data_IF_776466243498
#
_entry.id   IF_776466243498
#
_cell.length_a   1.000
_cell.length_b   1.000
_cell.length_c   1.000
_cell.angle_alpha   90.00
_cell.angle_beta   90.00
_cell.angle_gamma   90.00
#
_symmetry.space_group_name_H-M   'P 1'
#
loop_
_entity.id
_entity.type
_entity.pdbx_description
1 polymer ?
#
# COMPACT_ATOMS: atom_id res chain seq x y z
N UNK A 1 17.71 36.34 -75.86
CA UNK A 1 18.27 36.50 -74.35
C UNK A 1 17.28 36.14 -73.43
N UNK A 2 17.34 35.07 -72.54
CA UNK A 2 16.09 34.45 -71.78
C UNK A 2 17.04 34.16 -71.07
N UNK A 3 16.85 34.71 -69.72
CA UNK A 3 16.55 34.85 -68.30
C UNK A 3 15.79 33.60 -67.86
N UNK A 4 16.86 32.26 -67.28
CA UNK A 4 16.03 31.30 -66.32
C UNK A 4 16.06 31.46 -65.03
N UNK A 5 15.54 31.95 -64.27
CA UNK A 5 15.48 31.92 -62.92
C UNK A 5 15.38 30.56 -62.05
N UNK A 6 16.08 29.82 -61.94
CA UNK A 6 16.12 28.33 -60.71
C UNK A 6 15.82 29.37 -59.61
N UNK A 7 14.07 28.50 -59.37
CA UNK A 7 14.20 28.66 -57.65
C UNK A 7 14.28 28.02 -56.92
N UNK A 8 15.08 27.74 -55.74
CA UNK A 8 15.36 26.54 -54.97
C UNK A 8 14.36 26.80 -54.00
N UNK A 9 13.64 25.30 -54.27
CA UNK A 9 12.39 25.09 -52.92
C UNK A 9 13.96 24.72 -51.55
N UNK A 10 13.85 25.09 -50.48
CA UNK A 10 14.45 24.48 -49.66
C UNK A 10 13.19 23.65 -48.89
N UNK A 11 13.08 22.45 -48.78
CA UNK A 11 11.91 21.51 -48.10
C UNK A 11 12.81 21.62 -46.64
N UNK A 12 12.38 22.58 -45.62
CA UNK A 12 12.47 21.85 -44.18
C UNK A 12 11.62 20.68 -44.00
N UNK A 13 12.47 19.37 -43.10
CA UNK A 13 11.69 18.98 -42.67
C UNK A 13 12.09 19.26 -41.23
N UNK A 14 10.93 19.23 -40.69
CA UNK A 14 10.60 19.40 -39.41
C UNK A 14 10.48 18.31 -39.16
N UNK A 15 11.54 17.51 -38.04
CA UNK A 15 11.47 16.00 -37.46
C UNK A 15 10.37 16.26 -35.86
N UNK A 16 9.51 16.13 -36.24
CA UNK A 16 8.23 15.55 -35.27
C UNK A 16 9.02 14.79 -34.64
N UNK A 17 9.98 15.08 -33.82
CA UNK A 17 10.12 14.03 -32.35
C UNK A 17 8.97 13.46 -31.46
N UNK A 18 8.05 13.15 -31.64
CA UNK A 18 7.01 11.99 -30.95
C UNK A 18 7.38 12.12 -30.09
N UNK A 19 6.86 12.50 -28.49
CA UNK A 19 7.49 12.63 -26.99
C UNK A 19 7.31 11.14 -26.89
N UNK A 20 8.84 10.49 -26.23
CA UNK A 20 8.43 8.91 -26.05
C UNK A 20 7.66 9.29 -24.77
N UNK A 21 6.54 8.10 -25.33
CA UNK A 21 5.65 7.82 -24.07
C UNK A 21 6.49 7.11 -23.17
N UNK A 22 6.72 7.64 -21.56
CA UNK A 22 6.91 6.42 -21.11
C UNK A 22 6.47 4.85 -21.17
N UNK A 23 6.81 4.14 -21.28
CA UNK A 23 6.20 2.60 -20.98
C UNK A 23 5.14 2.56 -19.40
N UNK A 24 4.35 2.23 -19.17
CA UNK A 24 3.49 2.00 -17.88
C UNK A 24 3.96 1.09 -17.33
N UNK A 25 4.84 1.08 -15.90
CA UNK A 25 5.43 -0.02 -15.66
C UNK A 25 4.10 -1.28 -15.69
N UNK A 26 3.24 -1.73 -15.63
CA UNK A 26 2.25 -2.46 -16.24
C UNK A 26 3.18 -3.37 -17.86
N UNK A 27 3.49 -3.09 -18.66
CA UNK A 27 4.06 -3.08 -19.93
C UNK A 27 5.26 -3.29 -19.93
N UNK A 28 6.07 -2.55 -19.01
CA UNK A 28 7.48 -2.76 -18.72
C UNK A 28 7.49 -4.31 -18.05
N UNK A 29 6.92 -4.95 -17.05
CA UNK A 29 6.92 -5.94 -16.69
C UNK A 29 5.85 -6.80 -17.01
N UNK A 30 4.81 -6.79 -18.09
CA UNK A 30 4.55 -7.65 -19.16
C UNK A 30 5.63 -7.97 -20.14
N UNK A 31 6.62 -7.15 -20.51
CA UNK A 31 7.47 -7.53 -21.38
C UNK A 31 8.35 -8.84 -21.13
N UNK A 32 8.20 -8.87 -19.89
CA UNK A 32 9.09 -9.94 -19.31
C UNK A 32 7.82 -11.45 -18.90
N UNK A 33 8.03 -12.19 -19.99
CA UNK A 33 7.09 -13.22 -19.75
C UNK A 33 7.17 -14.44 -18.52
N UNK A 34 8.60 -14.42 -18.41
CA UNK A 34 9.22 -15.53 -17.20
C UNK A 34 10.44 -14.76 -16.47
N UNK A 35 10.52 -15.59 -14.95
CA UNK A 35 11.61 -14.95 -14.40
C UNK A 35 11.64 -13.72 -13.47
N UNK A 36 12.17 -13.02 -13.36
CA UNK A 36 12.05 -11.98 -12.25
C UNK A 36 12.23 -10.52 -12.69
N UNK A 37 11.57 -9.66 -12.13
CA UNK A 37 11.54 -8.27 -12.32
C UNK A 37 11.86 -7.58 -10.76
N UNK A 38 12.55 -6.34 -11.07
CA UNK A 38 12.64 -5.48 -9.88
C UNK A 38 12.28 -4.09 -10.22
N UNK A 39 12.12 -3.01 -9.48
CA UNK A 39 11.78 -1.53 -9.22
C UNK A 39 11.62 -1.36 -7.94
N UNK A 40 11.80 0.38 -7.97
CA UNK A 40 12.03 0.65 -6.80
C UNK A 40 11.15 2.07 -7.08
N UNK A 41 10.76 2.74 -5.48
CA UNK A 41 10.09 4.29 -5.52
C UNK A 41 9.98 4.17 -3.57
N UNK A 42 9.30 5.55 -3.83
CA UNK A 42 9.54 6.44 -2.91
C UNK A 42 9.03 5.46 -1.30
N UNK A 43 9.38 5.22 -0.18
CA UNK A 43 8.65 4.97 0.91
C UNK A 43 7.77 6.46 1.45
N UNK A 44 6.36 6.00 1.96
CA UNK A 44 6.18 7.11 3.22
C UNK A 44 6.84 7.49 3.89
N UNK A 45 6.74 8.84 4.59
CA UNK A 45 7.37 8.84 5.66
C UNK A 45 7.13 8.01 7.11
N UNK A 46 8.41 8.18 7.55
CA UNK A 46 8.26 7.12 8.54
C UNK A 46 8.46 5.73 8.48
N UNK A 47 8.63 5.39 7.24
CA UNK A 47 8.68 4.28 6.87
C UNK A 47 10.63 3.69 6.47
N UNK A 48 11.31 3.07 7.61
CA UNK A 48 12.29 2.02 7.35
C UNK A 48 12.70 1.08 7.22
N UNK A 49 14.07 0.24 6.85
CA UNK A 49 13.87 -0.72 7.02
C UNK A 49 15.96 -1.38 6.84
N UNK A 50 16.50 -2.55 7.02
CA UNK A 50 17.46 -3.08 6.78
C UNK A 50 18.04 -3.63 5.02
N UNK A 51 17.04 -3.36 4.40
CA UNK A 51 16.96 -4.24 3.21
C UNK A 51 16.75 -5.09 2.57
N UNK A 52 16.83 -6.25 3.85
CA UNK A 52 16.79 -7.79 4.40
C UNK A 52 15.42 -8.55 4.92
N UNK A 53 15.83 -8.25 5.99
CA UNK A 53 15.06 -8.93 7.61
C UNK A 53 13.97 -7.95 7.74
N UNK A 54 13.80 -7.28 7.52
CA UNK A 54 12.73 -6.17 8.61
C UNK A 54 11.86 -4.63 7.79
N UNK A 55 11.07 -4.42 7.66
CA UNK A 55 10.49 -3.09 7.41
C UNK A 55 9.88 -2.61 8.86
N UNK A 56 10.11 -1.58 9.18
CA UNK A 56 9.78 -0.19 10.22
C UNK A 56 8.83 0.37 9.99
N UNK A 57 7.45 0.43 10.28
CA UNK A 57 6.08 0.82 9.71
C UNK A 57 5.81 1.74 10.77
N UNK A 58 6.26 3.27 11.24
CA UNK A 58 6.05 4.45 12.44
C UNK A 58 6.83 3.80 13.55
N UNK A 59 6.31 3.83 14.47
CA UNK A 59 7.30 3.81 15.67
C UNK A 59 7.50 2.60 16.05
N UNK A 60 6.26 1.50 16.27
CA UNK A 60 6.18 0.62 16.93
C UNK A 60 5.16 -0.90 16.28
N UNK A 61 5.65 -0.82 14.88
CA UNK A 61 5.10 -1.50 13.86
C UNK A 61 6.36 -1.97 13.29
N UNK A 62 6.69 -3.73 13.39
CA UNK A 62 8.00 -4.18 13.05
C UNK A 62 7.02 -4.92 11.67
N UNK A 63 7.27 -5.42 10.32
CA UNK A 63 7.09 -6.82 9.46
C UNK A 63 8.02 -7.26 9.08
N UNK A 64 8.62 -8.56 8.97
CA UNK A 64 9.43 -8.96 9.08
C UNK A 64 10.24 -10.46 9.99
N UNK A 65 11.28 -10.96 9.52
CA UNK A 65 11.89 -11.95 10.33
C UNK A 65 12.79 -11.82 11.19
N UNK A 66 12.72 -11.40 12.90
CA UNK A 66 13.95 -11.54 13.56
C UNK A 66 14.51 -13.22 14.36
N UNK A 67 16.01 -12.94 14.05
CA UNK A 67 16.66 -14.13 14.39
C UNK A 67 17.00 -13.76 15.40
N UNK A 68 16.71 -14.20 16.83
CA UNK A 68 17.00 -14.17 18.29
C UNK A 68 19.15 -14.49 17.86
N UNK A 69 19.54 -13.48 18.28
CA UNK A 69 21.27 -13.53 18.12
C UNK A 69 21.79 -12.62 17.34
N UNK A 70 20.90 -11.88 16.59
CA UNK A 70 21.53 -11.38 15.46
C UNK A 70 21.50 -9.66 16.26
N UNK A 71 22.41 -8.65 16.05
CA UNK A 71 22.68 -7.45 16.41
C UNK A 71 21.32 -7.18 15.22
N UNK A 72 20.43 -6.25 16.05
CA UNK A 72 19.55 -5.03 14.86
C UNK A 72 20.42 -4.25 14.18
N UNK A 73 20.42 -4.79 12.59
CA UNK A 73 20.86 -3.57 11.80
C UNK A 73 20.27 -2.25 11.82
N UNK A 74 20.91 -1.29 11.31
CA UNK A 74 20.16 0.05 11.84
C UNK A 74 19.02 0.27 10.80
N UNK A 75 17.81 0.67 11.52
CA UNK A 75 16.60 1.05 10.69
C UNK A 75 16.92 2.09 9.57
N UNK A 76 17.28 2.09 7.96
CA UNK A 76 17.87 2.52 7.13
C UNK A 76 16.54 3.30 6.08
N UNK A 77 16.18 4.50 6.51
CA UNK A 77 15.36 5.29 5.09
C UNK A 77 15.80 4.70 4.23
N UNK A 78 14.90 4.54 3.45
CA UNK A 78 15.28 4.06 1.78
C UNK A 78 14.11 3.71 1.10
N UNK A 79 14.27 3.55 -0.66
CA UNK A 79 13.24 3.22 -1.38
C UNK A 79 12.35 1.92 -1.10
N UNK A 80 11.21 1.61 -1.24
CA UNK A 80 10.61 0.16 -1.00
C UNK A 80 11.23 -0.49 -2.03
N UNK A 81 12.06 -1.23 -2.25
CA UNK A 81 12.37 -2.26 -3.50
C UNK A 81 11.46 -3.62 -3.82
N UNK A 82 10.76 -3.76 -4.71
CA UNK A 82 9.47 -4.36 -5.09
C UNK A 82 10.51 -5.83 -6.19
N UNK A 83 10.13 -6.76 -5.90
CA UNK A 83 10.57 -7.67 -6.93
C UNK A 83 9.26 -9.06 -6.92
N UNK A 84 8.99 -9.44 -8.64
CA UNK A 84 7.94 -9.69 -8.94
C UNK A 84 8.83 -11.10 -9.81
N UNK A 85 7.98 -12.30 -8.90
CA UNK A 85 8.40 -13.52 -10.32
C UNK A 85 6.82 -13.65 -10.98
N UNK A 86 7.91 -13.96 -12.34
CA UNK A 86 6.10 -14.62 -13.34
C UNK A 86 6.63 -15.59 -13.63
N UNK A 87 5.25 -16.14 -14.27
CA UNK A 87 5.41 -17.42 -14.77
C UNK A 87 4.22 -17.33 -15.72
N UNK A 88 4.44 -17.79 -16.97
CA UNK A 88 3.47 -17.65 -18.27
C UNK A 88 2.86 -16.05 -18.73
N UNK A 89 3.59 -15.33 -18.18
CA UNK A 89 3.38 -13.54 -18.11
C UNK A 89 2.25 -13.34 -17.10
N UNK A 90 2.07 -14.10 -16.25
CA UNK A 90 1.08 -14.01 -14.76
C UNK A 90 2.45 -13.55 -13.53
N UNK A 91 1.91 -13.00 -12.52
CA UNK A 91 2.75 -12.62 -11.21
C UNK A 91 2.22 -13.41 -10.37
N UNK A 92 3.21 -14.55 -9.94
CA UNK A 92 3.05 -15.51 -9.32
C UNK A 92 3.83 -15.39 -7.46
N UNK A 93 4.59 -14.32 -7.11
CA UNK A 93 5.12 -13.69 -6.71
C UNK A 93 5.62 -12.44 -6.24
N UNK A 94 5.24 -11.75 -5.02
CA UNK A 94 5.76 -10.48 -4.62
C UNK A 94 6.06 -10.50 -3.60
N UNK A 95 7.17 -9.65 -3.45
CA UNK A 95 8.07 -9.57 -2.88
C UNK A 95 8.37 -8.07 -2.31
N UNK A 96 8.87 -7.30 -1.47
CA UNK A 96 9.38 -6.00 -0.87
C UNK A 96 9.83 -5.82 0.45
N UNK A 97 10.91 -4.85 0.29
CA UNK A 97 12.24 -4.89 0.85
C UNK A 97 11.98 -2.86 1.08
N UNK A 98 12.51 -2.22 2.41
CA UNK A 98 12.81 -1.31 2.14
C UNK A 98 14.24 -0.74 3.00
N UNK A 99 14.77 0.01 2.64
CA UNK A 99 15.92 0.59 2.91
C UNK A 99 17.39 0.62 2.11
N UNK A 100 18.66 0.26 2.05
CA UNK A 100 19.38 0.10 1.41
C UNK A 100 19.10 -0.95 0.04
N UNK A 101 19.29 -0.36 -0.81
CA UNK A 101 19.41 -1.22 -2.17
C UNK A 101 19.99 -2.60 -2.14
N UNK A 102 19.71 -3.97 -2.39
CA UNK A 102 20.01 -4.81 -2.69
C UNK A 102 20.41 -5.29 -4.08
N UNK A 103 21.30 -6.20 -4.69
CA UNK A 103 21.24 -6.41 -5.67
C UNK A 103 20.65 -7.74 -5.32
N UNK A 104 19.63 -7.94 -6.44
CA UNK A 104 18.81 -9.20 -6.34
C UNK A 104 18.87 -9.79 -8.09
N UNK A 105 18.90 -10.76 -8.25
CA UNK A 105 18.36 -11.59 -9.57
C UNK A 105 17.23 -11.62 -9.93
N UNK A 106 17.14 -10.05 -10.97
CA UNK A 106 16.15 -9.89 -11.33
C UNK A 106 16.85 -9.20 -12.70
N UNK A 107 15.81 -8.83 -13.65
CA UNK A 107 15.28 -7.25 -14.84
C UNK A 107 15.18 -6.70 -13.46
N UNK A 108 16.16 -5.73 -13.95
CA UNK A 108 16.33 -4.68 -13.36
C UNK A 108 15.30 -3.10 -13.97
N UNK A 109 14.14 -3.05 -13.38
CA UNK A 109 13.55 -1.83 -14.13
C UNK A 109 13.61 -0.18 -13.77
N UNK A 110 14.15 -0.26 -12.86
CA UNK A 110 14.87 1.37 -11.98
C UNK A 110 13.57 1.77 -11.36
N UNK A 111 14.13 2.79 -11.55
CA UNK A 111 13.47 3.60 -10.41
C UNK A 111 11.86 4.55 -11.12
N UNK A 112 10.29 3.89 -9.97
CA UNK A 112 8.97 4.13 -10.45
C UNK A 112 8.42 5.36 -9.40
N UNK A 113 7.75 5.93 -10.41
CA UNK A 113 6.56 6.88 -9.40
C UNK A 113 6.26 6.32 -8.43
N UNK A 114 6.20 6.38 -7.45
CA UNK A 114 5.06 5.91 -6.38
C UNK A 114 3.70 5.52 -6.37
N UNK A 115 3.25 6.83 -7.26
CA UNK A 115 1.55 6.46 -7.49
C UNK A 115 1.64 5.33 -8.43
N UNK A 116 2.42 5.38 -9.39
CA UNK A 116 2.28 4.07 -10.57
C UNK A 116 2.39 2.89 -9.90
N UNK A 117 3.41 2.77 -9.11
CA UNK A 117 4.08 1.19 -8.46
C UNK A 117 2.54 0.69 -7.70
N UNK A 118 2.24 2.06 -6.64
CA UNK A 118 1.01 1.27 -6.09
C UNK A 118 -0.06 1.06 -7.27
N UNK A 119 -0.76 2.04 -7.85
CA UNK A 119 -1.64 1.58 -8.61
C UNK A 119 -1.30 0.31 -9.68
N UNK A 120 -0.02 -0.21 -9.69
CA UNK A 120 0.36 -1.16 -10.61
C UNK A 120 0.02 -2.08 -9.63
N UNK A 121 0.77 -2.41 -8.45
CA UNK A 121 0.47 -3.41 -7.10
C UNK A 121 -1.18 -3.59 -6.95
N UNK A 122 -1.94 -2.78 -6.74
CA UNK A 122 -3.06 -2.79 -6.81
C UNK A 122 -4.09 -3.86 -7.94
N UNK A 123 -3.47 -3.30 -8.78
CA UNK A 123 -3.98 -4.10 -10.06
C UNK A 123 -3.48 -5.58 -9.54
N UNK A 124 -2.40 -6.09 -8.96
CA UNK A 124 -2.31 -7.49 -8.72
C UNK A 124 -3.46 -7.97 -7.97
N UNK A 125 -3.37 -6.96 -6.50
CA UNK A 125 -4.28 -7.57 -5.70
C UNK A 125 -6.11 -7.66 -5.62
N UNK A 126 -5.85 -6.39 -6.83
CA UNK A 126 -7.65 -6.80 -7.87
C UNK A 126 -7.84 -8.05 -8.80
N UNK A 127 -6.44 -8.57 -8.87
CA UNK A 127 -7.00 -9.62 -10.47
C UNK A 127 -5.48 -10.44 -10.19
N UNK A 128 -4.67 -10.49 -9.42
CA UNK A 128 -3.52 -11.42 -9.83
C UNK A 128 -3.78 -13.36 -8.96
N UNK A 129 -2.47 -13.55 -9.26
CA UNK A 129 -2.93 -15.34 -8.59
C UNK A 129 -3.24 -14.93 -6.83
N UNK A 130 -3.90 -16.26 -6.29
CA UNK A 130 -4.20 -15.71 -4.51
C UNK A 130 -2.91 -15.55 -3.91
N UNK A 131 -1.55 -16.18 -4.44
CA UNK A 131 -0.50 -15.91 -3.59
C UNK A 131 0.33 -14.38 -3.90
N UNK A 132 0.20 -14.19 -5.07
CA UNK A 132 0.55 -12.35 -5.26
C UNK A 132 -0.46 -11.65 -4.75
N UNK A 133 -1.89 -11.67 -4.71
CA UNK A 133 -2.71 -10.38 -4.68
C UNK A 133 -2.90 -10.15 -3.04
N UNK A 134 -2.66 -11.07 -2.25
CA UNK A 134 -2.33 -10.77 -0.66
C UNK A 134 -1.08 -9.89 -0.48
N UNK A 135 -0.27 -10.01 -1.08
CA UNK A 135 1.20 -9.50 -0.91
C UNK A 135 1.71 -8.23 -1.64
N UNK A 136 0.27 -8.16 -2.25
CA UNK A 136 1.01 -6.78 -3.46
C UNK A 136 0.39 -5.85 -2.19
N UNK A 137 -0.74 -5.96 -1.27
CA UNK A 137 -1.22 -5.11 -0.82
C UNK A 137 -0.46 -4.14 0.15
N UNK A 138 0.41 -4.66 0.67
CA UNK A 138 1.40 -4.02 1.39
C UNK A 138 2.63 -3.03 1.02
N UNK A 139 3.21 -3.39 0.09
CA UNK A 139 4.33 -2.52 -0.98
C UNK A 139 2.89 -1.50 -1.77
N UNK A 140 2.60 -1.73 -1.86
CA UNK A 140 1.40 -0.86 -2.37
C UNK A 140 0.85 0.73 -1.48
N UNK A 141 1.11 0.09 -0.01
CA UNK A 141 0.37 0.47 1.18
C UNK A 141 1.87 1.70 1.25
N UNK A 142 2.72 0.73 1.23
CA UNK A 142 4.13 1.62 1.36
C UNK A 142 4.41 3.03 0.52
N UNK A 143 3.90 3.02 -0.43
CA UNK A 143 4.23 3.70 -1.96
C UNK A 143 3.86 5.44 -1.13
N UNK A 144 4.39 6.15 -1.45
CA UNK A 144 4.33 7.97 -0.95
C UNK A 144 3.71 8.75 -1.59
N UNK A 145 2.78 9.32 -1.04
CA UNK A 145 1.92 10.27 -1.96
C UNK A 145 0.75 9.66 -3.21
N UNK A 146 0.66 8.46 -2.48
CA UNK A 146 0.19 7.59 -2.86
C UNK A 146 -2.29 6.86 -2.54
N UNK A 147 -2.49 7.34 -3.03
CA UNK A 147 -4.14 7.52 -2.25
C UNK A 147 -4.57 5.59 -3.05
N UNK A 148 -4.22 4.74 -1.90
CA UNK A 148 -4.54 3.34 -2.15
C UNK A 148 -6.13 2.79 -1.74
N UNK A 149 -6.53 3.52 -0.83
CA UNK A 149 -7.87 3.24 -0.35
C UNK A 149 -9.38 3.13 -1.06
N UNK A 150 -9.08 3.91 -2.24
CA UNK A 150 -10.79 3.42 -2.70
C UNK A 150 -10.08 1.90 -3.36
N UNK A 151 -8.83 1.60 -4.11
CA UNK A 151 -8.73 0.14 -4.64
C UNK A 151 -8.82 -1.01 -3.13
N UNK A 152 -8.64 -0.67 -1.96
CA UNK A 152 -8.33 -1.87 -1.11
C UNK A 152 -9.95 -1.70 -0.82
N UNK A 153 -11.09 -0.57 -0.62
CA UNK A 153 -12.53 -0.78 -0.49
C UNK A 153 -13.02 -1.44 -1.70
N UNK A 154 -12.44 -1.47 -2.53
CA UNK A 154 -13.27 -2.64 -4.22
C UNK A 154 -12.76 -4.11 -3.60
N UNK A 155 -11.24 -4.22 -3.30
CA UNK A 155 -11.02 -5.55 -2.94
C UNK A 155 -12.13 -5.77 -1.69
N UNK A 156 -11.83 -5.26 -0.31
CA UNK A 156 -12.83 -5.41 0.49
C UNK A 156 -14.20 -6.09 0.26
N UNK A 157 -14.62 -5.65 -0.63
CA UNK A 157 -16.20 -6.17 -1.26
C UNK A 157 -16.21 -6.59 -1.49
N UNK A 158 -15.76 -7.20 -2.56
CA UNK A 158 -15.16 -8.69 -3.66
C UNK A 158 -15.42 -9.71 -3.06
N UNK A 159 -16.45 -10.14 -2.90
CA UNK A 159 -16.81 -11.56 -1.83
C UNK A 159 -16.75 -12.51 -2.64
N UNK A 160 -16.55 -12.46 -4.27
CA UNK A 160 -16.93 -13.72 -4.91
C UNK A 160 -15.49 -13.84 -5.49
N UNK A 161 -14.80 -12.87 -6.00
CA UNK A 161 -13.66 -13.53 -6.57
C UNK A 161 -12.34 -13.22 -5.80
N UNK A 162 -12.48 -12.61 -4.52
CA UNK A 162 -11.38 -12.28 -3.90
C UNK A 162 -10.95 -14.06 -2.52
N UNK A 163 -9.83 -14.03 -2.53
CA UNK A 163 -9.70 -14.57 -1.25
C UNK A 163 -10.32 -13.80 -0.13
N UNK A 164 -10.42 -15.12 1.46
CA UNK A 164 -10.80 -14.36 2.21
C UNK A 164 -9.33 -13.52 2.86
N UNK A 165 -8.26 -14.22 2.48
CA UNK A 165 -6.64 -13.44 3.14
C UNK A 165 -7.18 -12.39 2.68
N UNK A 166 -6.79 -11.70 1.20
CA UNK A 166 -6.71 -10.89 0.33
C UNK A 166 -7.70 -9.52 0.82
N UNK A 167 -8.82 -10.14 1.22
CA UNK A 167 -10.04 -9.04 1.86
C UNK A 167 -9.87 -8.89 3.14
N UNK A 168 -9.32 -9.95 3.88
CA UNK A 168 -8.51 -9.67 5.64
C UNK A 168 -7.62 -8.83 5.24
N UNK A 169 -6.64 -8.53 4.68
CA UNK A 169 -5.44 -7.58 4.31
C UNK A 169 -6.34 -6.39 4.12
N UNK A 170 -7.09 -6.29 2.91
CA UNK A 170 -7.82 -4.83 2.41
C UNK A 170 -8.29 -4.68 3.59
N UNK A 171 -9.37 -4.95 4.34
CA UNK A 171 -9.85 -4.86 5.90
C UNK A 171 -8.78 -3.43 6.66
N UNK A 172 -7.53 -4.79 6.73
CA UNK A 172 -6.83 -4.05 7.84
C UNK A 172 -6.16 -2.90 7.80
N UNK A 173 -6.23 -2.91 6.04
CA UNK A 173 -5.63 -1.69 5.96
C UNK A 173 -5.92 -0.34 6.05
N UNK A 174 -7.63 -1.03 5.40
CA UNK A 174 -8.64 0.14 5.25
C UNK A 174 -9.06 0.93 7.00
N UNK A 175 -8.32 0.19 7.88
CA UNK A 175 -8.82 -0.02 9.01
C UNK A 175 -7.62 1.15 9.46
N UNK A 176 -6.53 1.18 9.42
CA UNK A 176 -5.47 2.25 9.39
C UNK A 176 -5.42 3.05 8.56
N UNK A 177 -6.03 3.42 7.78
CA UNK A 177 -6.30 4.68 6.98
C UNK A 177 -7.04 5.21 7.65
N UNK A 178 -8.50 4.83 7.91
CA UNK A 178 -9.52 5.21 8.68
C UNK A 178 -9.01 6.02 9.84
N UNK A 179 -8.07 5.04 10.48
CA UNK A 179 -7.73 5.85 12.22
C UNK A 179 -6.55 6.54 12.01
N UNK A 180 -5.72 6.73 10.89
CA UNK A 180 -4.81 7.87 10.19
C UNK A 180 -6.02 9.43 10.21
N UNK A 181 -6.92 8.81 9.70
CA UNK A 181 -8.11 10.03 9.38
C UNK A 181 -8.53 10.64 10.41
N UNK A 182 -9.03 9.82 11.44
CA UNK A 182 -9.57 10.59 12.70
C UNK A 182 -8.49 11.31 13.21
N UNK A 183 -7.20 10.74 12.98
CA UNK A 183 -6.25 11.44 14.04
C UNK A 183 -5.86 12.82 13.32
N UNK A 184 -6.55 13.19 11.65
CA UNK A 184 -5.59 14.20 10.99
C UNK A 184 -5.01 14.05 9.88
N UNK A 185 -4.29 13.01 10.07
CA UNK A 185 -3.72 12.26 9.02
C UNK A 185 -3.88 11.54 8.19
N UNK A 186 -5.08 11.72 7.17
CA UNK A 186 -6.00 11.23 6.31
C UNK A 186 -4.99 10.33 5.40
N UNK A 187 -4.21 10.18 4.75
CA UNK A 187 -3.23 9.44 4.00
C UNK A 187 -1.62 9.11 4.61
N UNK A 188 -2.00 8.79 6.07
CA UNK A 188 -0.68 8.07 6.60
C UNK A 188 -1.63 6.78 7.25
N UNK A 189 -1.60 5.55 6.82
CA UNK A 189 -1.83 4.65 7.82
C UNK A 189 -1.02 4.32 8.90
N UNK A 190 0.25 4.99 9.18
CA UNK A 190 1.23 4.49 10.01
C UNK A 190 1.67 5.34 11.08
N UNK A 191 0.78 6.60 11.87
CA UNK A 191 0.41 7.37 12.38
C UNK A 191 -0.14 6.69 13.74
N UNK A 192 0.56 6.13 14.43
CA UNK A 192 0.02 5.67 16.01
C UNK A 192 0.62 6.55 16.74
N UNK A 193 -1.16 7.44 17.10
CA UNK A 193 -1.72 8.47 18.00
C UNK A 193 -0.77 8.04 19.31
N UNK A 194 0.53 7.96 19.22
CA UNK A 194 1.40 7.83 20.83
C UNK A 194 0.66 9.17 21.96
N UNK A 195 -0.31 9.66 21.95
CA UNK A 195 -0.86 10.56 22.51
C UNK A 195 -1.14 9.53 24.02
N UNK A 196 -0.06 9.42 25.17
CA UNK A 196 -0.56 8.91 26.31
C UNK A 196 -1.76 9.06 26.87
N UNK A 197 -3.07 8.29 26.68
CA UNK A 197 -4.23 9.07 27.11
C UNK A 197 -4.13 9.00 29.47
N UNK A 198 -4.74 9.27 29.29
CA UNK A 198 -4.71 9.26 31.33
C UNK A 198 -5.86 8.08 31.20
N UNK A 199 -5.80 7.79 32.69
CA UNK A 199 -6.08 6.42 33.16
C UNK A 199 -7.73 6.30 32.54
N UNK A 200 -8.70 7.15 32.30
CA UNK A 200 -9.81 6.85 31.77
C UNK A 200 -9.89 6.33 30.69
N UNK A 201 -8.91 6.95 29.48
CA UNK A 201 -8.43 6.57 28.04
C UNK A 201 -7.98 5.29 27.42
N UNK A 202 -7.12 4.36 28.97
CA UNK A 202 -6.78 3.50 28.48
C UNK A 202 -7.56 2.62 29.63
N UNK A 203 -8.27 2.94 30.40
CA UNK A 203 -9.73 2.02 30.96
C UNK A 203 -10.86 2.05 29.55
N UNK A 204 -10.95 2.93 28.76
CA UNK A 204 -12.43 3.11 27.82
C UNK A 204 -11.83 1.93 26.51
N UNK A 205 -9.99 2.19 26.22
CA UNK A 205 -9.30 1.47 25.30
C UNK A 205 -9.30 -0.36 25.78
N UNK A 206 -9.15 -0.50 27.08
CA UNK A 206 -9.39 -1.45 27.52
C UNK A 206 -10.73 -2.13 27.27
N UNK A 207 -12.14 -1.44 27.17
CA UNK A 207 -12.93 -1.69 26.79
C UNK A 207 -13.62 -2.17 25.21
N UNK A 208 -12.88 -1.07 24.38
CA UNK A 208 -12.88 -1.58 23.38
C UNK A 208 -12.49 -2.87 22.60
N UNK A 209 -10.94 -3.00 23.65
CA UNK A 209 -10.47 -4.71 23.15
C UNK A 209 -11.27 -5.80 23.68
N UNK A 210 -11.92 -5.83 25.01
CA UNK A 210 -13.06 -6.17 25.49
C UNK A 210 -14.12 -6.76 24.37
N UNK A 211 -14.77 -5.89 23.96
CA UNK A 211 -15.58 -5.49 22.76
C UNK A 211 -15.44 -6.76 21.40
N UNK A 212 -14.19 -6.28 21.43
CA UNK A 212 -13.44 -6.92 20.02
C UNK A 212 -13.03 -8.41 20.45
N UNK A 213 -13.29 -9.12 21.52
CA UNK A 213 -13.47 -10.68 21.51
C UNK A 213 -14.50 -11.15 21.86
N UNK A 214 -15.50 -10.51 21.81
CA UNK A 214 -16.91 -11.36 22.38
C UNK A 214 -17.62 -11.93 20.89
N UNK A 215 -17.76 -12.94 21.63
CA UNK A 215 -18.11 -13.80 20.49
C UNK A 215 -19.36 -13.88 19.12
N UNK A 216 -18.98 -14.35 18.26
CA UNK A 216 -20.18 -14.42 17.52
C UNK A 216 -20.38 -12.63 16.62
N UNK A 217 -19.21 -11.61 17.29
CA UNK A 217 -19.14 -10.73 16.36
C UNK A 217 -20.47 -9.49 17.33
N UNK A 218 -20.89 -10.14 18.67
CA UNK A 218 -21.78 -9.31 19.12
C UNK A 218 -21.40 -7.85 19.86
N UNK A 219 -19.74 -7.59 19.88
CA UNK A 219 -19.62 -6.09 20.39
C UNK A 219 -19.18 -5.42 19.08
N UNK A 220 -19.77 -5.90 17.82
CA UNK A 220 -19.34 -5.17 16.64
C UNK A 220 -20.56 -4.04 16.49
N UNK A 221 -21.44 -4.38 17.16
CA UNK A 221 -22.59 -2.70 16.96
C UNK A 221 -22.08 -1.76 17.96
N UNK A 222 -21.51 -2.20 19.12
CA UNK A 222 -21.09 -1.00 19.91
C UNK A 222 -19.91 -0.48 19.49
N UNK A 223 -18.63 -1.29 18.76
CA UNK A 223 -17.68 -0.75 18.21
C UNK A 223 -18.08 0.20 17.86
N UNK A 224 -18.89 0.07 16.47
CA UNK A 224 -19.25 1.01 15.63
C UNK A 224 -19.64 2.00 15.96
N UNK A 225 -20.44 2.06 17.17
CA UNK A 225 -21.09 3.39 18.05
C UNK A 225 -19.57 3.90 18.61
N UNK A 226 -18.90 3.58 19.41
CA UNK A 226 -17.62 4.69 20.00
C UNK A 226 -16.82 4.32 18.50
N UNK A 227 -16.48 4.03 17.59
CA UNK A 227 -15.73 4.58 16.09
C UNK A 227 -16.59 5.93 15.81
N UNK A 228 -17.73 5.76 16.01
CA UNK A 228 -18.41 7.28 15.29
C UNK A 228 -18.51 8.78 16.11
N UNK A 229 -19.06 7.63 17.83
CA UNK A 229 -18.97 8.80 18.45
C UNK A 229 -18.31 9.31 19.63
N UNK A 230 -17.39 8.40 20.20
CA UNK A 230 -16.56 8.66 21.21
C UNK A 230 -15.73 10.14 21.24
N UNK A 231 -15.52 10.90 21.99
CA UNK A 231 -15.05 12.34 22.45
C UNK A 231 -13.28 11.47 21.98
N UNK A 232 -12.87 10.86 22.29
CA UNK A 232 -11.85 10.83 22.14
C UNK A 232 -11.18 9.93 21.40
N UNK A 233 -10.15 10.67 20.20
CA UNK A 233 -9.55 9.94 19.17
C UNK A 233 -8.71 8.67 19.28
N UNK A 234 -8.44 8.58 20.26
CA UNK A 234 -7.38 7.24 20.62
C UNK A 234 -8.45 6.10 20.84
N UNK A 235 -9.16 5.99 21.47
CA UNK A 235 -10.49 5.22 21.16
C UNK A 235 -11.35 4.87 20.00
N UNK A 236 -11.84 6.20 19.35
CA UNK A 236 -12.06 5.82 18.24
C UNK A 236 -11.33 4.92 17.37
N UNK A 237 -9.74 5.70 17.42
CA UNK A 237 -9.09 4.83 16.25
C UNK A 237 -8.91 2.98 16.48
N UNK A 238 -9.21 3.01 17.87
CA UNK A 238 -8.75 1.74 18.45
C UNK A 238 -10.08 0.83 18.08
N UNK A 239 -10.96 1.21 18.05
CA UNK A 239 -12.71 0.97 17.83
C UNK A 239 -12.09 0.54 16.37
N UNK A 240 -11.94 1.30 14.78
CA UNK A 240 -11.89 1.35 14.21
C UNK A 240 -10.49 0.39 13.63
N UNK A 241 -9.94 0.10 14.55
CA UNK A 241 -8.78 -0.83 13.96
C UNK A 241 -9.35 -2.11 14.74
N UNK A 242 -10.13 -2.44 15.49
CA UNK A 242 -10.46 -3.97 16.17
C UNK A 242 -11.95 -3.98 15.01
N UNK A 243 -12.66 -3.24 14.37
CA UNK A 243 -13.29 -3.27 13.48
C UNK A 243 -13.28 -3.80 12.04
N UNK A 244 -11.41 -3.29 11.69
CA UNK A 244 -10.72 -3.74 10.48
C UNK A 244 -10.32 -5.52 10.68
N UNK A 245 -10.43 -6.00 12.04
CA UNK A 245 -10.03 -7.03 12.34
C UNK A 245 -10.92 -8.47 12.47
N UNK A 246 -12.63 -7.44 12.66
CA UNK A 246 -14.05 -8.57 12.65
C UNK A 246 -14.23 -8.89 11.15
N UNK A 247 -13.74 -8.64 10.29
CA UNK A 247 -14.24 -8.96 9.07
C UNK A 247 -15.42 -8.90 8.90
N UNK A 248 -16.60 -7.90 9.39
CA UNK A 248 -17.64 -7.40 9.69
C UNK A 248 -18.04 -6.15 8.21
N UNK A 249 -18.95 -6.61 7.47
CA UNK A 249 -19.91 -5.64 5.95
C UNK A 249 -19.49 -4.99 6.31
N UNK A 250 -20.34 -4.28 7.93
CA UNK A 250 -20.59 -2.73 7.96
C UNK A 250 -19.68 -2.22 8.64
N UNK A 251 -18.55 -2.59 8.69
CA UNK A 251 -17.16 -1.82 9.13
C UNK A 251 -16.64 -1.00 7.68
N UNK A 252 -17.04 -1.63 6.67
CA UNK A 252 -16.57 -0.79 5.51
C UNK A 252 -17.12 -0.01 5.09
N UNK A 253 -18.76 0.38 5.29
CA UNK A 253 -19.31 1.40 5.00
C UNK A 253 -18.71 2.35 5.87
N UNK A 254 -18.95 2.28 7.12
CA UNK A 254 -18.01 3.37 8.25
C UNK A 254 -16.47 3.42 7.51
N UNK A 255 -15.89 2.58 7.16
CA UNK A 255 -14.45 3.48 6.55
C UNK A 255 -14.34 3.88 5.53
N UNK A 256 -15.41 3.84 4.09
CA UNK A 256 -15.85 4.63 3.35
C UNK A 256 -16.14 5.73 4.04
N UNK A 257 -17.06 6.04 4.73
CA UNK A 257 -17.62 6.90 5.40
C UNK A 257 -15.92 8.24 5.93
N UNK A 258 -15.27 7.75 6.66
CA UNK A 258 -14.34 8.17 7.22
C UNK A 258 -13.64 8.56 6.54
N UNK A 259 -13.48 7.81 5.50
CA UNK A 259 -12.40 8.28 4.46
C UNK A 259 -12.40 9.37 3.60
N UNK A 260 -13.97 9.54 3.47
CA UNK A 260 -14.48 10.17 2.49
C UNK A 260 -14.54 11.58 2.69
N UNK A 261 -14.14 12.01 4.01
CA UNK A 261 -15.19 13.02 4.99
C UNK A 261 -13.85 14.01 4.94
#
# INVERSE_FOLDING_TARGET
MRHSSFVCAVICLASLAAPLQAQSLANRVSSASNGAVSFYFTARPGVCGDGEHFIRTGRNSYSGSFSSGRPMEPCVFGPVQVRLTLSDGAVDRVQSWVGPLRSREALDLGVVSAPEAARYLMTIAARGTPSASAKAIFPAVLADSATVWPALLAIARDQDTRSRATRQDALFWLSRFASGAVAGHKDNPFDDDDDRGDADEDLKSHAVFVLSQLPNGAGVTSLLEVARSSPSRRVRSQALFWLGQSGDPRAIALFESVLRS
#
